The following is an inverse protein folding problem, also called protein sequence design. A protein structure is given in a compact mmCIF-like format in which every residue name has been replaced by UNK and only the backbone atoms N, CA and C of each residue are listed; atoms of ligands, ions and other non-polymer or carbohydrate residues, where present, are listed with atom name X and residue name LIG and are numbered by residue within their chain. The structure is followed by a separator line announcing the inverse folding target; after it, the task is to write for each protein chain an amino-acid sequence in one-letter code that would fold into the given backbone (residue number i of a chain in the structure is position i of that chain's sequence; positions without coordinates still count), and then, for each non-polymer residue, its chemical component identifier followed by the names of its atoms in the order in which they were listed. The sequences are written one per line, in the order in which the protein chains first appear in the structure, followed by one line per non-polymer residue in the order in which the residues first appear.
data_IF_900174591070
#
_entry.id   IF_900174591070
#
_cell.length_a   1.000
_cell.length_b   1.000
_cell.length_c   1.000
_cell.angle_alpha   90.00
_cell.angle_beta   90.00
_cell.angle_gamma   90.00
#
_symmetry.space_group_name_H-M   'P 1'
#
loop_
_entity.id
_entity.type
_entity.pdbx_description
1 polymer ?
#
# COMPACT_ATOMS: atom_id res chain seq x y z
N UNK A 1 -10.28 -1.11 7.57
CA UNK A 1 -8.60 -0.74 6.58
C UNK A 1 -8.46 0.24 7.48
N UNK A 2 -7.39 1.09 7.46
CA UNK A 2 -6.80 2.33 7.60
C UNK A 2 -6.63 2.43 6.63
N UNK A 3 -6.89 4.37 6.67
CA UNK A 3 -6.29 5.40 5.65
C UNK A 3 -6.00 6.61 5.86
N UNK A 4 -5.26 7.21 4.78
CA UNK A 4 -4.88 8.60 5.36
C UNK A 4 -4.29 9.32 4.14
N UNK A 5 -5.38 10.55 4.25
CA UNK A 5 -4.81 11.32 3.00
C UNK A 5 -4.03 12.10 3.60
N UNK A 6 -3.07 13.01 2.64
CA UNK A 6 -2.33 14.01 2.89
C UNK A 6 -1.79 14.77 1.81
N UNK A 7 -1.36 16.09 2.20
CA UNK A 7 -0.89 17.08 1.14
C UNK A 7 0.55 16.39 -0.24
N UNK A 8 1.33 15.90 0.24
CA UNK A 8 2.90 15.26 0.44
C UNK A 8 2.82 13.97 0.50
N UNK A 9 3.49 13.25 -0.27
CA UNK A 9 4.64 11.71 -0.37
C UNK A 9 5.82 12.21 0.28
N UNK A 10 5.97 12.96 1.20
CA UNK A 10 7.49 12.94 1.87
C UNK A 10 7.48 11.70 2.91
N UNK A 11 8.85 10.98 3.28
CA UNK A 11 9.31 10.26 4.48
C UNK A 11 8.52 10.26 5.27
N UNK A 12 8.01 11.71 5.88
CA UNK A 12 7.43 12.07 6.80
C UNK A 12 6.01 11.49 7.11
N UNK A 13 5.54 11.61 5.76
CA UNK A 13 3.77 11.56 5.78
C UNK A 13 3.96 9.53 6.16
N UNK A 14 5.16 8.90 5.02
CA UNK A 14 5.33 7.92 5.49
C UNK A 14 5.40 7.41 6.69
N UNK A 15 6.02 7.67 7.46
CA UNK A 15 6.47 7.16 8.84
C UNK A 15 5.56 7.67 9.48
N UNK A 16 4.83 8.62 9.68
CA UNK A 16 3.14 9.26 10.73
C UNK A 16 2.12 7.71 10.25
N UNK A 17 2.44 7.17 8.97
CA UNK A 17 1.44 6.19 8.64
C UNK A 17 1.86 4.92 8.99
N UNK A 18 2.99 4.91 8.99
CA UNK A 18 3.81 3.32 10.07
C UNK A 18 3.45 3.20 11.51
N UNK A 19 3.59 4.61 12.00
CA UNK A 19 3.23 5.04 13.41
C UNK A 19 1.50 4.27 13.67
N UNK A 20 0.87 5.15 12.66
CA UNK A 20 -0.32 4.88 13.20
C UNK A 20 -1.05 3.07 12.69
N UNK A 21 -0.26 2.45 11.50
CA UNK A 21 -0.13 1.04 11.83
C UNK A 21 0.00 0.50 13.33
N UNK A 22 1.32 1.06 13.95
CA UNK A 22 2.13 0.41 14.81
C UNK A 22 0.66 0.49 15.88
N UNK A 23 0.18 1.44 16.38
CA UNK A 23 -0.79 1.84 17.48
C UNK A 23 -2.12 1.29 17.06
N UNK A 24 -2.38 0.73 16.37
CA UNK A 24 -3.79 -0.02 15.93
C UNK A 24 -3.44 -1.46 15.88
N UNK A 25 -2.47 -1.44 15.30
CA UNK A 25 -1.91 -3.43 15.50
C UNK A 25 -2.09 -3.71 16.90
N UNK A 26 -2.18 -4.83 17.56
CA UNK A 26 -2.05 -5.65 18.70
C UNK A 26 -0.30 -5.91 18.95
N UNK A 27 0.21 -6.01 19.72
CA UNK A 27 1.51 -5.67 19.82
C UNK A 27 2.45 -7.01 19.90
N UNK A 28 1.31 -7.81 19.49
CA UNK A 28 1.70 -9.57 19.65
C UNK A 28 2.08 -10.07 18.26
N UNK A 29 1.39 -8.86 17.53
CA UNK A 29 1.06 -9.23 15.90
C UNK A 29 2.42 -8.89 15.11
N UNK A 30 3.08 -9.49 13.94
CA UNK A 30 3.73 -9.20 13.06
C UNK A 30 3.30 -8.66 12.01
N UNK A 31 3.69 -7.58 11.89
CA UNK A 31 3.09 -6.34 10.61
C UNK A 31 3.89 -6.71 9.10
N UNK A 32 3.45 -7.10 8.19
CA UNK A 32 4.65 -7.39 6.52
C UNK A 32 4.07 -6.05 5.61
N UNK A 33 4.84 -5.05 6.05
CA UNK A 33 4.12 -3.87 4.58
C UNK A 33 4.68 -4.25 3.12
N UNK A 34 3.85 -4.25 2.41
CA UNK A 34 4.35 -4.12 1.14
C UNK A 34 3.78 -2.81 0.00
N UNK A 35 5.51 -2.34 -0.06
CA UNK A 35 5.69 -0.90 -0.58
C UNK A 35 6.21 -1.38 -2.19
N UNK A 36 5.80 -0.37 -2.96
CA UNK A 36 6.45 0.12 -4.56
C UNK A 36 7.87 0.64 -4.21
N UNK A 37 9.18 0.27 -4.67
CA UNK A 37 10.44 0.52 -4.72
C UNK A 37 10.47 1.99 -4.80
N UNK A 38 9.99 2.95 -4.12
CA UNK A 38 10.13 4.15 -4.40
C UNK A 38 11.39 4.93 -3.32
N UNK A 39 11.66 6.13 -3.74
CA UNK A 39 12.69 6.68 -2.14
C UNK A 39 12.52 7.16 -0.89
N UNK A 40 10.95 7.36 -0.97
CA UNK A 40 10.67 8.11 0.69
C UNK A 40 10.35 6.96 1.30
N UNK A 41 10.35 5.73 0.27
CA UNK A 41 10.10 4.21 1.73
C UNK A 41 11.55 3.79 2.13
N UNK A 42 12.76 4.38 1.79
CA UNK A 42 13.95 3.84 2.41
C UNK A 42 14.66 5.15 2.35
N UNK A 43 13.81 6.24 2.87
CA UNK A 43 14.69 7.29 4.13
C UNK A 43 15.18 6.54 5.16
N UNK A 44 16.70 7.10 5.52
CA UNK A 44 17.20 7.03 6.49
C UNK A 44 16.34 7.13 8.22
N UNK A 45 15.59 7.85 8.27
CA UNK A 45 14.76 8.16 9.24
C UNK A 45 13.87 6.81 9.51
N UNK A 46 13.19 6.49 8.15
CA UNK A 46 11.89 5.31 7.63
C UNK A 46 12.69 4.16 8.39
N UNK A 47 14.09 3.98 8.14
CA UNK A 47 14.92 2.63 7.97
C UNK A 47 15.26 2.80 10.11
N UNK A 48 15.84 4.01 10.79
CA UNK A 48 15.88 4.08 11.92
C UNK A 48 14.73 3.36 12.78
N UNK A 49 13.44 4.13 12.26
CA UNK A 49 12.09 3.58 12.97
C UNK A 49 12.20 2.21 13.05
N UNK A 50 12.22 1.32 11.82
CA UNK A 50 12.13 0.40 11.26
C UNK A 50 13.16 -0.79 12.34
N UNK A 51 13.95 0.01 12.44
CA UNK A 51 15.03 -1.21 13.42
C UNK A 51 14.66 -1.10 14.94
N UNK A 52 13.98 -0.07 15.02
CA UNK A 52 13.11 -0.36 16.76
C UNK A 52 12.23 -1.23 16.58
N UNK A 53 11.64 -1.33 15.51
CA UNK A 53 10.28 -2.13 15.51
C UNK A 53 10.18 -3.62 14.58
N UNK A 54 11.04 -4.23 15.31
CA UNK A 54 11.59 -5.90 14.78
C UNK A 54 10.10 -6.80 14.64
N UNK A 55 8.98 -6.47 14.59
CA UNK A 55 7.95 -7.00 14.27
C UNK A 55 7.57 -6.64 13.14
N UNK A 56 7.78 -5.38 12.54
CA UNK A 56 7.90 -4.85 10.77
C UNK A 56 8.26 -5.49 10.13
N UNK A 57 7.85 -6.07 8.95
CA UNK A 57 8.24 -6.78 7.75
C UNK A 57 8.07 -5.86 6.83
N UNK A 58 9.35 -4.82 6.02
CA UNK A 58 9.04 -4.11 4.47
C UNK A 58 9.38 -5.33 3.84
N UNK A 59 8.86 -5.29 2.80
CA UNK A 59 9.02 -5.92 1.59
C UNK A 59 8.53 -5.02 0.08
N UNK A 60 9.46 -4.64 -0.46
CA UNK A 60 9.64 -4.37 -1.96
C UNK A 60 8.92 -4.96 -3.58
N UNK A 61 8.13 -4.08 -4.21
CA UNK A 61 7.58 -4.77 -4.99
C UNK A 61 8.84 -4.25 -5.69
N UNK A 62 8.79 -5.21 -7.01
CA UNK A 62 10.26 -5.02 -8.28
C UNK A 62 9.96 -3.56 -9.03
N UNK A 63 10.51 -3.11 -9.65
CA UNK A 63 10.27 -1.84 -10.85
C UNK A 63 9.74 -2.38 -11.34
N UNK A 64 8.81 -1.98 -12.10
CA UNK A 64 7.43 -2.46 -13.15
C UNK A 64 6.70 -3.58 -12.41
N UNK A 65 6.91 -3.81 -11.21
CA UNK A 65 5.84 -4.71 -10.57
C UNK A 65 4.60 -3.96 -9.60
N UNK A 66 4.44 -2.91 -9.93
CA UNK A 66 3.51 -2.18 -9.13
C UNK A 66 2.28 -2.98 -8.57
N UNK A 67 1.51 -3.59 -10.20
CA UNK A 67 0.31 -4.57 -9.99
C UNK A 67 0.14 -5.60 -9.10
N UNK A 68 1.55 -5.93 -8.34
CA UNK A 68 1.63 -6.98 -7.40
C UNK A 68 1.28 -6.58 -6.05
N UNK A 69 1.29 -4.89 -6.07
CA UNK A 69 0.70 -4.28 -4.79
C UNK A 69 -0.93 -4.17 -5.00
N UNK A 70 -1.72 -5.17 -4.05
CA UNK A 70 -3.00 -4.91 -3.31
C UNK A 70 -3.44 -3.76 -3.28
N UNK A 71 -3.10 -2.91 -2.80
CA UNK A 71 -3.34 -1.17 -3.14
C UNK A 71 -3.98 -0.66 -3.92
N UNK A 72 -3.10 -0.97 -5.14
CA UNK A 72 -3.45 -0.52 -6.75
C UNK A 72 -4.54 -1.27 -7.18
N UNK A 73 -4.88 -2.05 -6.69
CA UNK A 73 -6.04 -2.68 -7.22
C UNK A 73 -7.45 -2.25 -6.65
N UNK A 74 -7.02 -1.70 -4.78
CA UNK A 74 -7.52 -0.68 -4.23
C UNK A 74 -8.58 0.19 -4.42
N UNK A 75 -7.39 1.18 -4.65
CA UNK A 75 -7.07 2.84 -5.64
C UNK A 75 -7.93 2.24 -7.04
N UNK A 76 -8.17 2.30 -7.76
CA UNK A 76 -8.50 1.64 -9.14
C UNK A 76 -10.14 1.78 -8.94
N UNK A 77 -9.79 0.40 -7.70
CA UNK A 77 -12.04 0.18 -7.50
C UNK A 77 -11.95 1.75 -6.93
N UNK A 78 -11.52 2.70 -5.89
CA UNK A 78 -12.04 3.56 -5.41
C UNK A 78 -12.06 4.48 -6.49
N UNK A 79 -11.65 4.59 -7.70
CA UNK A 79 -11.24 5.14 -8.67
C UNK A 79 -12.73 5.21 -9.10
N UNK A 80 -13.05 4.37 -9.63
CA UNK A 80 -14.28 3.60 -10.57
C UNK A 80 -15.58 4.01 -9.89
N UNK A 81 -15.81 3.92 -8.60
CA UNK A 81 -16.58 3.92 -8.02
C UNK A 81 -17.16 5.11 -7.44
N UNK A 82 -15.87 6.03 -6.88
CA UNK A 82 -16.06 6.99 -6.30
C UNK A 82 -15.81 8.36 -6.48
N UNK A 83 -15.01 8.74 -7.44
CA UNK A 83 -14.05 9.41 -7.99
C UNK A 83 -14.62 10.01 -9.24
N UNK A 84 -14.55 8.83 -10.32
CA UNK A 84 -14.82 8.83 -11.86
C UNK A 84 -16.34 9.54 -11.67
N UNK A 85 -17.37 8.85 -10.50
CA UNK A 85 -18.76 9.48 -10.84
C UNK A 85 -19.34 10.61 -10.19
N UNK A 86 -18.11 11.04 -9.56
CA UNK A 86 -18.45 12.61 -8.62
C UNK A 86 -18.02 13.68 -9.37
N UNK A 87 -18.29 14.71 -9.01
CA UNK A 87 -17.58 16.49 -9.36
C UNK A 87 -17.65 16.88 -8.08
N UNK A 88 -16.50 17.44 -8.35
CA UNK A 88 -15.92 17.81 -6.36
C UNK A 88 -15.35 19.17 -7.05
N UNK A 89 -15.60 19.89 -5.66
CA UNK A 89 -15.44 21.58 -5.95
C UNK A 89 -14.28 21.91 -5.53
N UNK A 90 -13.86 20.91 -4.36
CA UNK A 90 -12.67 21.18 -3.65
C UNK A 90 -12.03 19.86 -3.36
N UNK A 91 -10.43 19.84 -3.07
CA UNK A 91 -9.82 18.59 -2.35
C UNK A 91 -10.43 18.36 -1.21
N UNK A 92 -10.88 19.05 0.08
CA UNK A 92 -11.71 18.94 0.57
C UNK A 92 -12.84 18.25 0.53
N UNK A 93 -13.70 18.26 -0.28
CA UNK A 93 -14.61 17.47 -0.40
C UNK A 93 -14.30 16.31 -1.49
N UNK A 94 -13.42 16.48 -1.98
CA UNK A 94 -12.86 14.75 -2.50
C UNK A 94 -12.41 14.05 -1.19
N UNK A 95 -11.91 14.24 -0.54
CA UNK A 95 -11.26 13.84 1.13
C UNK A 95 -12.33 13.18 1.50
N UNK A 96 -13.18 14.23 2.12
CA UNK A 96 -14.37 13.34 2.64
C UNK A 96 -15.40 12.75 1.91
N UNK A 97 -15.20 12.43 0.56
CA UNK A 97 -15.66 11.09 -0.30
C UNK A 97 -14.70 10.21 -0.14
N UNK A 98 -13.88 10.34 -0.51
CA UNK A 98 -12.83 8.90 -0.31
C UNK A 98 -13.17 8.62 1.13
N UNK A 99 -13.22 9.16 2.21
CA UNK A 99 -13.11 8.92 3.72
C UNK A 99 -14.33 8.16 3.89
N UNK A 100 -15.41 8.73 3.69
CA UNK A 100 -16.67 8.17 3.24
C UNK A 100 -16.98 6.63 2.73
N UNK A 101 -15.97 6.45 1.65
CA UNK A 101 -16.02 5.56 1.10
C UNK A 101 -15.47 4.27 1.49
N UNK A 102 -14.37 4.73 2.33
CA UNK A 102 -13.58 4.01 3.12
C UNK A 102 -14.11 3.22 4.23
N UNK A 103 -15.21 4.48 4.59
CA UNK A 103 -16.25 3.73 6.53
C UNK A 103 -17.18 3.05 5.29
N UNK A 104 -17.62 3.11 4.40
CA UNK A 104 -18.95 2.44 4.32
C UNK A 104 -18.43 0.89 3.51
N UNK A 105 -17.06 0.74 3.28
CA UNK A 105 -16.39 -0.32 2.11
C UNK A 105 -15.85 -0.90 3.59
N UNK A 106 -15.27 -0.31 4.48
CA UNK A 106 -15.16 -1.25 6.24
C UNK A 106 -16.27 -2.14 6.78
N UNK A 107 -17.48 -1.15 6.75
CA UNK A 107 -18.88 -1.82 7.28
C UNK A 107 -19.45 -3.14 6.12
N UNK A 108 -19.43 -3.30 5.08
CA UNK A 108 -19.54 -3.68 4.05
C UNK A 108 -18.52 -5.12 3.93
N UNK A 109 -17.35 -4.85 3.63
CA UNK A 109 -16.28 -6.14 3.34
C UNK A 109 -15.80 -6.48 4.18
N UNK A 110 -16.09 -7.76 3.58
CA UNK A 110 -14.91 -9.12 3.92
C UNK A 110 -13.64 -9.52 4.00
N UNK A 111 -12.78 -9.73 4.93
CA UNK A 111 -11.35 -9.91 5.10
C UNK A 111 -11.06 -10.53 3.00
N UNK A 112 -10.03 -9.83 2.89
CA UNK A 112 -9.29 -10.16 1.75
C UNK A 112 -8.96 -11.44 1.77
N UNK A 113 -9.18 -12.19 0.70
CA UNK A 113 -9.22 -13.78 0.87
C UNK A 113 -8.16 -13.97 -0.23
N UNK A 114 -6.80 -14.78 -0.14
CA UNK A 114 -5.61 -15.12 -0.96
C UNK A 114 -5.92 -16.06 -1.37
N UNK A 115 -6.03 -16.06 -2.58
CA UNK A 115 -6.14 -17.18 -3.62
C UNK A 115 -5.09 -17.82 -3.95
N UNK A 116 -3.79 -17.18 -3.95
CA UNK A 116 -2.53 -17.47 -4.63
C UNK A 116 -1.76 -17.15 -3.51
N UNK A 117 -1.07 -18.76 -3.47
CA UNK A 117 0.06 -18.47 -2.30
C UNK A 117 1.51 -17.94 -3.28
N UNK A 118 2.23 -17.87 -1.55
CA UNK A 118 3.49 -17.26 -1.67
C UNK A 118 4.20 -17.97 -3.03
N UNK A 119 4.54 -18.94 -3.11
CA UNK A 119 5.14 -19.52 -4.30
C UNK A 119 4.70 -19.24 -5.34
N UNK A 120 2.94 -19.13 -5.62
CA UNK A 120 2.92 -19.08 -7.23
C UNK A 120 2.77 -16.96 -7.29
N UNK A 121 3.19 -16.75 -6.74
CA UNK A 121 3.46 -15.24 -6.94
C UNK A 121 4.99 -14.81 -6.83
N UNK A 122 5.65 -15.75 -6.08
CA UNK A 122 7.71 -15.36 -6.68
C UNK A 122 7.74 -15.96 -8.06
N UNK A 123 6.88 -17.14 -8.30
CA UNK A 123 7.36 -18.00 -9.70
C UNK A 123 6.82 -16.85 -10.78
N UNK A 124 5.77 -16.02 -10.64
CA UNK A 124 5.42 -15.14 -11.27
C UNK A 124 6.60 -13.61 -11.57
N UNK A 125 6.84 -13.15 -10.34
CA UNK A 125 7.96 -12.27 -10.18
C UNK A 125 8.99 -13.03 -10.56
N UNK A 126 9.49 -14.44 -10.67
CA UNK A 126 10.86 -14.78 -11.67
C UNK A 126 10.77 -14.63 -12.79
N UNK A 127 9.80 -14.97 -13.34
CA UNK A 127 9.12 -14.93 -14.98
C UNK A 127 9.44 -13.83 -15.12
N UNK A 128 8.71 -12.54 -14.69
CA UNK A 128 8.78 -11.66 -14.94
C UNK A 128 10.43 -10.55 -15.24
N UNK A 129 10.99 -11.21 -14.49
CA UNK A 129 12.66 -10.96 -14.30
C UNK A 129 13.10 -11.47 -15.25
N UNK A 130 12.99 -12.60 -15.12
CA UNK A 130 13.70 -13.18 -16.31
C UNK A 130 13.41 -12.96 -17.85
N UNK A 131 11.97 -12.13 -18.15
CA UNK A 131 11.46 -10.99 -19.52
C UNK A 131 12.84 -10.27 -19.38
N UNK A 132 12.49 -9.43 -18.34
CA UNK A 132 13.18 -8.36 -18.14
C UNK A 132 15.15 -7.94 -18.71
N UNK A 133 15.44 -8.98 -18.05
CA UNK A 133 16.79 -9.63 -18.01
C UNK A 133 17.12 -10.00 -19.73
N UNK A 134 16.17 -10.77 -20.10
CA UNK A 134 16.00 -11.55 -21.88
C UNK A 134 16.16 -10.21 -22.30
N UNK A 135 15.67 -9.07 -22.49
CA UNK A 135 15.20 -8.03 -23.86
C UNK A 135 16.38 -6.87 -23.16
N UNK A 136 17.02 -7.24 -22.12
CA UNK A 136 18.34 -6.47 -22.22
C UNK A 136 19.68 -6.52 -23.08
N UNK A 137 19.16 -6.77 -24.39
CA UNK A 137 20.24 -7.06 -25.61
C UNK A 137 19.85 -5.89 -26.38
#
# INVERSE_FOLDING_TARGET
MLTRCRQRHRHQEYLDFLRQIDNNVPPDLDVHVIVDNYATHKHPRVKRWLATRPRFHVHFTPTYASWLNQVEIWFNRITQRAIRRGTFRSVKELVTKIDQFVENDNRNTRPFDWTATADSIFAKVQRLCERISGTGH
#
